data_IF_226207770589
#
_entry.id   IF_226207770589
#
_cell.length_a   1.000
_cell.length_b   1.000
_cell.length_c   1.000
_cell.angle_alpha   90.00
_cell.angle_beta   90.00
_cell.angle_gamma   90.00
#
_symmetry.space_group_name_H-M   'P 1'
#
loop_
_entity.id
_entity.type
_entity.pdbx_description
1 polymer ?
#
# COMPACT_ATOMS: atom_id res chain seq x y z
N UNK A 1 -5.63 -2.66 -73.09
CA UNK A 1 -5.06 -2.32 -71.90
C UNK A 1 -5.56 -1.02 -71.73
N UNK A 2 -5.93 -0.51 -70.13
CA UNK A 2 -6.75 0.04 -69.63
C UNK A 2 -6.40 0.62 -68.52
N UNK A 3 -5.72 1.80 -68.13
CA UNK A 3 -5.22 2.48 -67.27
C UNK A 3 -6.60 2.95 -66.15
N UNK A 4 -7.02 3.03 -65.22
CA UNK A 4 -7.65 2.88 -64.36
C UNK A 4 -6.66 3.85 -63.20
N UNK A 5 -6.83 5.01 -63.30
CA UNK A 5 -6.04 6.60 -62.28
C UNK A 5 -6.97 6.69 -61.21
N UNK A 6 -6.27 5.75 -60.13
CA UNK A 6 -7.41 6.11 -58.73
C UNK A 6 -6.29 7.41 -57.58
N UNK A 7 -7.30 8.60 -58.29
CA UNK A 7 -6.67 9.87 -57.40
C UNK A 7 -8.37 10.14 -56.61
N UNK A 8 -7.83 9.65 -55.40
CA UNK A 8 -9.13 10.33 -53.98
C UNK A 8 -7.84 9.95 -52.71
N UNK A 9 -7.79 10.93 -52.60
CA UNK A 9 -6.66 11.67 -50.80
C UNK A 9 -7.40 12.90 -50.74
N UNK A 10 -8.65 12.81 -49.74
CA UNK A 10 -8.58 14.13 -49.16
C UNK A 10 -10.00 12.83 -47.79
N UNK A 11 -10.14 13.68 -46.60
CA UNK A 11 -11.77 13.48 -46.16
C UNK A 11 -12.45 12.56 -45.54
N UNK A 12 -11.23 12.01 -44.42
CA UNK A 12 -11.62 11.07 -43.83
C UNK A 12 -11.29 11.28 -42.61
N UNK A 13 -11.16 12.41 -41.82
CA UNK A 13 -10.47 13.01 -40.47
C UNK A 13 -11.50 14.26 -40.26
N UNK A 14 -12.10 13.81 -39.07
CA UNK A 14 -12.84 14.77 -38.23
C UNK A 14 -13.98 13.81 -36.96
N UNK A 15 -14.46 12.89 -37.41
CA UNK A 15 -15.68 11.66 -36.83
C UNK A 15 -15.04 10.87 -36.13
N UNK A 16 -13.80 11.38 -35.29
CA UNK A 16 -13.61 10.46 -34.04
C UNK A 16 -13.10 10.95 -32.91
N UNK A 17 -13.69 11.60 -32.45
CA UNK A 17 -13.72 12.42 -31.22
C UNK A 17 -14.14 12.98 -29.80
N UNK A 18 -15.88 11.91 -29.80
CA UNK A 18 -16.72 12.33 -29.11
C UNK A 18 -16.59 11.05 -27.89
N UNK A 19 -16.27 9.77 -27.87
CA UNK A 19 -16.61 8.77 -27.50
C UNK A 19 -15.44 8.10 -25.94
N UNK A 20 -14.92 9.13 -25.30
CA UNK A 20 -13.79 8.67 -24.48
C UNK A 20 -14.16 9.41 -23.02
N UNK A 21 -14.85 9.24 -22.13
CA UNK A 21 -15.20 10.46 -21.65
C UNK A 21 -15.76 9.88 -19.96
N UNK A 22 -15.99 8.52 -20.14
CA UNK A 22 -16.59 7.92 -19.07
C UNK A 22 -16.01 6.94 -18.50
N UNK A 23 -14.79 6.99 -17.67
CA UNK A 23 -14.28 5.35 -16.92
C UNK A 23 -14.11 5.70 -16.11
N UNK A 24 -14.05 6.63 -15.01
CA UNK A 24 -13.14 6.56 -13.43
C UNK A 24 -13.96 6.44 -12.56
N UNK A 25 -15.31 6.27 -12.17
CA UNK A 25 -15.68 6.03 -10.94
C UNK A 25 -15.79 4.36 -10.00
N UNK A 26 -15.13 3.44 -11.09
CA UNK A 26 -15.42 2.17 -10.58
C UNK A 26 -14.51 2.01 -9.50
N UNK A 27 -13.58 2.71 -9.17
CA UNK A 27 -12.63 1.99 -8.26
C UNK A 27 -12.72 1.95 -6.91
N UNK A 28 -13.23 2.64 -6.51
CA UNK A 28 -13.70 2.88 -4.66
C UNK A 28 -14.58 2.41 -4.37
N UNK A 29 -15.73 1.59 -5.08
CA UNK A 29 -16.91 0.68 -4.57
C UNK A 29 -15.63 -0.75 -4.42
N UNK A 30 -14.69 -1.26 -5.15
CA UNK A 30 -14.16 -2.49 -5.30
C UNK A 30 -13.31 -2.23 -3.91
N UNK A 31 -12.77 -1.36 -3.30
CA UNK A 31 -11.84 -1.07 -2.40
C UNK A 31 -12.52 -1.32 -1.11
N UNK A 32 -13.72 -0.57 -0.93
CA UNK A 32 -14.48 -0.66 0.38
C UNK A 32 -15.09 -2.09 0.17
N UNK A 33 -15.32 -2.67 -0.44
CA UNK A 33 -15.77 -4.31 -0.67
C UNK A 33 -15.17 -5.28 0.12
N UNK A 34 -13.66 -4.67 -0.60
CA UNK A 34 -12.32 -5.82 -0.54
C UNK A 34 -12.09 -5.47 1.00
N UNK A 35 -11.78 -4.17 1.29
CA UNK A 35 -11.63 -4.21 3.04
C UNK A 35 -12.81 -4.82 3.68
N UNK A 36 -14.19 -4.99 3.58
CA UNK A 36 -15.06 -5.30 4.11
C UNK A 36 -14.77 -6.70 4.24
N UNK A 37 -14.60 -7.42 3.27
CA UNK A 37 -13.99 -9.35 3.45
C UNK A 37 -12.80 -9.68 3.87
N UNK A 38 -12.04 -8.50 4.07
CA UNK A 38 -10.63 -8.59 4.70
C UNK A 38 -11.47 -8.57 6.61
N UNK A 39 -11.55 -7.77 6.82
CA UNK A 39 -12.61 -7.32 7.74
C UNK A 39 -13.24 -8.54 8.81
N UNK A 40 -14.06 -9.21 8.02
CA UNK A 40 -15.26 -9.76 8.37
C UNK A 40 -14.41 -11.36 8.41
N UNK A 41 -13.14 -11.88 7.92
CA UNK A 41 -12.47 -12.54 7.95
C UNK A 41 -11.57 -12.87 9.69
N UNK A 42 -11.37 -11.66 10.47
CA UNK A 42 -10.80 -11.31 11.71
C UNK A 42 -11.84 -11.87 12.75
N UNK A 43 -11.80 -12.53 12.92
CA UNK A 43 -12.84 -13.11 14.65
C UNK A 43 -12.31 -12.34 15.62
N UNK A 44 -11.12 -11.41 15.94
CA UNK A 44 -12.02 -10.54 17.13
C UNK A 44 -12.21 -9.18 16.85
N UNK A 45 -12.83 -8.91 15.59
CA UNK A 45 -13.69 -7.36 15.54
C UNK A 45 -14.95 -8.18 14.83
N UNK A 46 -15.71 -7.27 14.89
CA UNK A 46 -16.92 -7.27 14.13
C UNK A 46 -17.36 -5.98 13.50
N UNK A 47 -18.12 -5.80 12.32
CA UNK A 47 -18.08 -4.90 11.17
C UNK A 47 -19.45 -4.38 12.16
N UNK A 48 -19.87 -3.04 11.85
CA UNK A 48 -20.61 -2.67 12.60
C UNK A 48 -22.15 -1.86 11.63
N UNK A 49 -20.64 -0.95 10.87
CA UNK A 49 -21.74 -0.42 9.82
C UNK A 49 -21.05 -0.14 8.63
N UNK A 50 -21.17 -0.06 7.40
CA UNK A 50 -20.35 0.81 6.24
C UNK A 50 -20.87 1.77 5.89
N UNK A 51 -20.62 2.70 5.51
CA UNK A 51 -20.94 4.38 4.84
C UNK A 51 -19.88 4.62 3.71
N UNK A 52 -20.64 3.88 2.38
CA UNK A 52 -20.00 4.18 1.33
C UNK A 52 -20.29 5.58 0.42
N UNK A 53 -20.88 6.73 1.42
CA UNK A 53 -20.63 7.88 1.36
C UNK A 53 -19.58 8.67 1.57
N UNK A 54 -19.44 8.32 3.47
CA UNK A 54 -18.23 8.62 4.13
C UNK A 54 -16.90 8.10 3.81
N UNK A 55 -17.04 7.00 2.51
CA UNK A 55 -15.86 5.56 2.54
C UNK A 55 -15.35 5.44 4.43
N UNK A 56 -15.95 4.88 4.71
CA UNK A 56 -15.80 4.51 6.33
C UNK A 56 -16.58 3.36 6.62
N UNK A 57 -15.69 2.38 7.44
CA UNK A 57 -16.28 1.33 8.27
C UNK A 57 -15.71 1.62 9.82
N UNK A 58 -17.75 1.19 10.09
CA UNK A 58 -17.44 1.12 11.65
C UNK A 58 -17.15 -0.26 12.40
N UNK A 59 -16.32 0.05 13.04
CA UNK A 59 -15.96 -1.30 13.69
C UNK A 59 -16.00 -1.72 15.27
N UNK A 60 -15.87 -2.94 15.47
CA UNK A 60 -16.16 -3.01 17.24
C UNK A 60 -15.11 -4.19 17.39
N UNK A 61 -14.35 -3.85 18.41
CA UNK A 61 -13.22 -4.82 18.93
C UNK A 61 -13.69 -5.22 19.98
N UNK A 62 -13.89 -6.90 20.07
CA UNK A 62 -14.53 -7.96 20.65
C UNK A 62 -13.69 -7.81 22.06
N UNK A 63 -12.58 -7.60 21.85
CA UNK A 63 -11.50 -7.36 23.42
C UNK A 63 -11.40 -6.20 24.01
N UNK A 64 -11.93 -4.73 24.02
CA UNK A 64 -12.91 -3.95 24.58
C UNK A 64 -13.67 -3.46 24.57
N UNK A 65 -14.82 -4.20 23.49
CA UNK A 65 -16.14 -3.87 22.67
C UNK A 65 -16.27 -2.12 22.29
N UNK A 66 -14.64 -1.41 22.24
CA UNK A 66 -14.72 -0.30 21.29
C UNK A 66 -15.24 0.17 19.76
N UNK A 67 -15.41 0.66 19.61
CA UNK A 67 -16.07 1.22 18.39
C UNK A 67 -15.19 1.87 17.61
N UNK A 68 -14.54 1.65 16.92
CA UNK A 68 -13.69 2.81 15.82
C UNK A 68 -13.74 3.12 14.74
N UNK A 69 -14.17 3.73 13.50
CA UNK A 69 -14.48 4.32 12.42
C UNK A 69 -13.24 4.47 11.82
N UNK A 70 -13.36 3.85 10.61
CA UNK A 70 -11.48 3.95 9.50
C UNK A 70 -12.05 3.44 8.16
N UNK A 71 -11.33 4.56 7.72
CA UNK A 71 -11.08 4.59 6.02
C UNK A 71 -10.36 2.97 5.57
N UNK A 72 -10.50 2.58 4.33
CA UNK A 72 -9.66 1.56 3.37
C UNK A 72 -8.56 1.64 3.47
N UNK A 73 -7.44 3.16 3.53
CA UNK A 73 -6.41 3.82 3.70
C UNK A 73 -5.74 3.65 5.02
N UNK A 74 -6.12 3.72 6.39
CA UNK A 74 -5.97 3.09 7.24
C UNK A 74 -5.48 1.81 7.54
N UNK A 75 -6.53 1.01 7.05
CA UNK A 75 -6.51 -0.22 7.19
C UNK A 75 -5.72 -1.35 6.54
N UNK A 76 -4.49 -0.67 5.21
CA UNK A 76 -3.61 -1.03 4.48
C UNK A 76 -1.80 -0.62 4.97
N UNK A 77 -2.71 0.82 6.02
CA UNK A 77 -0.97 1.21 6.20
C UNK A 77 -0.99 0.55 7.34
N UNK A 78 -1.24 -0.01 8.45
CA UNK A 78 -0.75 -0.81 9.78
C UNK A 78 -1.12 -1.83 10.32
N UNK A 79 -0.05 -2.89 10.84
CA UNK A 79 -0.43 -3.69 11.29
C UNK A 79 -1.28 -3.56 12.63
N UNK A 80 -2.10 -4.87 12.42
CA UNK A 80 -3.28 -5.38 13.56
C UNK A 80 -2.83 -4.60 14.99
N UNK A 81 -1.91 -5.22 15.30
CA UNK A 81 -1.54 -4.99 16.71
C UNK A 81 -1.48 -3.03 16.51
N UNK A 82 -0.85 -2.65 16.07
CA UNK A 82 -0.92 -1.13 16.02
C UNK A 82 -1.90 0.17 15.65
N UNK A 83 -3.14 -0.76 15.30
CA UNK A 83 -4.73 -0.25 15.37
C UNK A 83 -5.21 -0.17 16.75
N UNK A 84 -4.56 -1.22 17.85
CA UNK A 84 -5.12 -1.45 18.71
C UNK A 84 -4.24 0.29 19.66
N UNK A 85 -3.30 0.39 19.46
CA UNK A 85 -2.37 1.86 19.92
C UNK A 85 -2.82 3.27 19.57
N UNK A 86 -3.54 3.32 18.50
CA UNK A 86 -4.00 5.03 18.13
C UNK A 86 -4.94 5.86 19.24
N UNK A 87 -6.09 5.25 19.88
CA UNK A 87 -6.89 6.02 20.67
C UNK A 87 -6.35 6.78 21.89
N UNK A 88 -4.88 6.78 21.77
CA UNK A 88 -4.17 7.44 23.32
C UNK A 88 -3.99 9.17 23.24
N UNK A 89 -4.67 9.70 22.10
CA UNK A 89 -4.14 10.73 21.38
C UNK A 89 -5.67 11.83 21.97
N UNK A 90 -5.64 12.97 22.25
CA UNK A 90 -7.19 13.74 22.33
C UNK A 90 -6.71 14.71 21.02
N UNK A 91 -8.23 15.14 20.38
CA UNK A 91 -8.28 15.57 19.39
C UNK A 91 -7.99 17.26 19.44
N UNK A 92 -7.28 18.01 18.52
CA UNK A 92 -6.68 19.52 18.03
C UNK A 92 -7.46 19.32 17.36
N UNK A 93 -8.10 20.85 17.17
CA UNK A 93 -9.76 21.20 16.60
C UNK A 93 -8.80 22.53 15.48
N UNK A 94 -8.85 22.42 14.00
CA UNK A 94 -9.05 23.74 13.24
C UNK A 94 -9.55 23.41 11.32
N UNK A 95 -10.93 23.82 11.61
CA UNK A 95 -11.09 24.12 10.01
C UNK A 95 -10.44 25.71 10.03
N UNK A 96 -10.48 25.66 8.44
CA UNK A 96 -11.20 25.45 6.92
C UNK A 96 -10.49 24.87 6.32
N UNK A 97 -10.47 24.90 4.59
CA UNK A 97 -11.40 25.31 4.05
C UNK A 97 -11.98 23.97 2.31
N UNK A 98 -12.97 24.21 1.38
CA UNK A 98 -12.89 23.71 0.29
C UNK A 98 -13.16 24.84 -0.76
N UNK A 99 -12.53 24.23 -1.80
CA UNK A 99 -12.79 24.73 -3.32
C UNK A 99 -13.31 23.42 -4.35
N UNK A 100 -14.18 23.15 -5.10
CA UNK A 100 -15.19 22.60 -6.27
C UNK A 100 -14.53 21.86 -6.98
N UNK A 101 -15.32 20.71 -7.41
CA UNK A 101 -15.39 19.76 -8.29
C UNK A 101 -15.39 20.23 -9.74
N UNK A 102 -15.90 19.16 -10.79
CA UNK A 102 -15.68 17.94 -11.47
C UNK A 102 -14.71 17.35 -12.13
N UNK A 103 -15.09 15.89 -12.22
CA UNK A 103 -16.07 14.96 -12.29
C UNK A 103 -16.53 14.50 -13.83
N UNK A 104 -16.33 12.94 -14.52
CA UNK A 104 -17.10 12.69 -15.46
C UNK A 104 -16.73 11.00 -15.13
N UNK A 105 -18.12 10.50 -15.73
CA UNK A 105 -17.77 8.99 -15.55
C UNK A 105 -18.62 8.04 -16.63
N UNK A 106 -19.29 6.42 -16.53
CA UNK A 106 -20.16 6.02 -17.13
C UNK A 106 -19.53 4.48 -18.06
N UNK A 107 -19.98 3.62 -17.49
CA UNK A 107 -20.43 2.08 -18.85
C UNK A 107 -19.37 1.58 -20.02
N UNK A 108 -19.64 0.52 -20.29
CA UNK A 108 -20.53 -1.14 -20.57
C UNK A 108 -19.67 -1.55 -21.67
N UNK A 109 -20.38 -3.26 -21.83
CA UNK A 109 -21.31 -3.92 -20.92
C UNK A 109 -21.05 -5.53 -22.11
N UNK A 110 -21.41 -6.81 -21.02
CA UNK A 110 -22.11 -7.80 -21.30
C UNK A 110 -21.84 -8.53 -22.23
N UNK A 111 -21.97 -10.21 -22.18
CA UNK A 111 -22.62 -10.76 -23.24
C UNK A 111 -22.62 -12.65 -21.83
N UNK A 112 -23.54 -13.50 -22.53
CA UNK A 112 -23.79 -14.86 -21.34
C UNK A 112 -24.23 -15.74 -22.28
N UNK A 113 -24.74 -16.93 -22.23
CA UNK A 113 -24.56 -18.18 -21.11
C UNK A 113 -24.29 -19.51 -20.47
N UNK A 114 -24.95 -19.96 -19.82
CA UNK A 114 -25.60 -21.62 -19.93
C UNK A 114 -24.44 -22.98 -19.50
N UNK A 115 -24.70 -24.10 -18.72
CA UNK A 115 -25.70 -24.60 -18.29
C UNK A 115 -25.64 -24.56 -16.65
N UNK A 116 -26.48 -25.44 -15.70
CA UNK A 116 -26.38 -25.80 -14.45
C UNK A 116 -25.97 -27.77 -14.59
N UNK A 117 -26.00 -28.20 -13.19
CA UNK A 117 -26.78 -29.23 -12.95
C UNK A 117 -26.85 -29.31 -11.22
N UNK A 118 -27.95 -30.15 -10.88
CA UNK A 118 -28.43 -30.82 -9.72
C UNK A 118 -27.80 -30.35 -8.28
N UNK A 119 -29.30 -30.80 -7.20
CA UNK A 119 -29.38 -31.06 -6.15
C UNK A 119 -28.85 -32.35 -5.35
N UNK A 120 -28.09 -32.41 -4.12
CA UNK A 120 -29.05 -33.20 -3.31
C UNK A 120 -29.85 -32.74 -2.03
N UNK A 121 -30.61 -33.12 -1.11
CA UNK A 121 -31.12 -32.57 0.44
C UNK A 121 -30.16 -33.40 0.91
N UNK A 122 -30.43 -32.68 2.41
CA UNK A 122 -30.49 -33.65 3.87
C UNK A 122 -30.25 -32.24 5.08
N UNK A 123 -31.58 -32.52 5.83
CA UNK A 123 -31.31 -32.09 7.37
C UNK A 123 -30.18 -32.88 8.39
N UNK A 124 -29.83 -32.55 9.28
CA UNK A 124 -30.94 -32.16 10.69
C UNK A 124 -29.99 -30.86 11.47
N UNK A 125 -30.86 -30.34 12.08
CA UNK A 125 -30.93 -29.54 13.55
C UNK A 125 -29.99 -29.67 14.48
N UNK A 126 -28.86 -29.12 14.89
CA UNK A 126 -27.89 -29.29 15.64
C UNK A 126 -27.99 -28.56 17.10
N UNK A 127 -28.28 -28.82 18.12
CA UNK A 127 -28.11 -28.09 19.73
C UNK A 127 -27.43 -27.29 19.83
N UNK A 128 -27.93 -26.46 20.59
CA UNK A 128 -26.92 -25.45 21.53
C UNK A 128 -25.89 -25.66 22.34
N UNK A 129 -24.73 -25.75 22.41
CA UNK A 129 -23.79 -25.81 23.12
C UNK A 129 -23.84 -24.57 24.20
N UNK A 130 -23.82 -24.78 26.13
CA UNK A 130 -23.90 -24.11 26.69
C UNK A 130 -22.49 -23.26 26.59
N UNK A 131 -22.35 -21.49 27.44
CA UNK A 131 -21.69 -20.35 27.54
C UNK A 131 -20.54 -21.40 28.26
N UNK A 132 -19.21 -21.30 27.41
CA UNK A 132 -18.08 -20.93 28.00
C UNK A 132 -18.07 -19.95 28.70
N UNK A 133 -17.20 -20.35 30.10
CA UNK A 133 -17.39 -19.22 31.20
C UNK A 133 -15.48 -18.76 31.04
N UNK A 134 -15.40 -17.46 31.05
CA UNK A 134 -14.52 -16.63 30.78
C UNK A 134 -13.51 -16.90 31.70
N UNK A 135 -12.33 -17.54 31.03
CA UNK A 135 -11.23 -17.34 32.04
C UNK A 135 -10.14 -16.03 32.36
N UNK A 136 -10.37 -15.76 33.63
CA UNK A 136 -9.81 -14.29 34.03
C UNK A 136 -8.30 -14.40 33.49
N UNK A 137 -8.53 -12.56 32.58
CA UNK A 137 -7.63 -12.82 31.80
C UNK A 137 -6.27 -12.74 33.05
N UNK A 138 -5.13 -13.19 32.10
CA UNK A 138 -3.54 -13.19 33.36
C UNK A 138 -2.71 -11.87 32.81
N UNK A 139 -2.60 -11.48 34.38
CA UNK A 139 -2.26 -10.25 34.56
C UNK A 139 -1.00 -10.35 33.80
N UNK A 140 -0.74 -9.53 32.86
CA UNK A 140 0.56 -9.06 32.40
C UNK A 140 1.40 -7.93 32.98
N UNK A 141 2.88 -7.62 33.35
CA UNK A 141 3.31 -6.87 34.24
C UNK A 141 3.95 -5.99 33.69
N UNK A 142 3.74 -4.62 33.48
CA UNK A 142 5.05 -3.70 32.84
C UNK A 142 5.97 -3.15 33.29
N UNK A 143 6.88 -3.64 33.63
CA UNK A 143 7.92 -2.84 34.67
C UNK A 143 9.13 -1.92 34.20
N UNK A 144 9.05 -0.50 34.39
CA UNK A 144 9.80 0.48 33.46
C UNK A 144 10.69 1.01 34.26
N UNK A 145 12.09 0.54 34.22
CA UNK A 145 13.27 1.01 34.93
C UNK A 145 14.34 1.79 33.74
N UNK A 146 15.48 3.03 34.13
CA UNK A 146 16.18 2.87 33.09
C UNK A 146 16.10 2.77 31.77
N UNK A 147 15.30 3.50 31.66
CA UNK A 147 14.53 3.57 29.62
C UNK A 147 14.51 2.04 29.64
N UNK A 148 14.55 0.79 30.21
CA UNK A 148 14.15 -0.50 29.78
C UNK A 148 12.66 -0.81 30.02
N UNK A 149 11.83 -1.31 29.28
CA UNK A 149 10.54 -2.24 29.22
C UNK A 149 10.97 -3.22 29.12
N UNK A 150 10.12 -3.67 30.64
CA UNK A 150 9.97 -5.32 30.52
C UNK A 150 8.82 -5.55 30.74
N UNK A 151 8.42 -6.95 29.96
CA UNK A 151 6.76 -7.15 30.22
C UNK A 151 6.83 -8.94 30.12
N UNK A 152 6.26 -9.00 31.53
CA UNK A 152 6.84 -10.69 31.73
C UNK A 152 4.79 -10.58 32.02
N UNK A 153 4.78 -12.02 31.42
CA UNK A 153 3.25 -12.50 31.49
C UNK A 153 3.39 -14.18 31.14
N UNK A 154 2.33 -15.01 31.19
CA UNK A 154 2.31 -16.29 31.25
C UNK A 154 2.81 -16.89 29.71
N UNK A 155 4.35 -17.35 29.45
CA UNK A 155 4.78 -17.87 28.55
C UNK A 155 5.62 -16.91 27.39
N UNK A 156 5.67 -15.76 28.24
CA UNK A 156 6.63 -14.52 27.27
C UNK A 156 6.75 -13.63 28.35
N UNK A 157 8.46 -13.06 28.15
CA UNK A 157 9.35 -12.25 28.95
C UNK A 157 9.95 -11.36 27.90
N UNK A 158 9.34 -10.59 27.17
CA UNK A 158 9.92 -9.14 26.35
C UNK A 158 10.51 -8.62 26.76
N UNK A 159 11.90 -8.01 26.71
CA UNK A 159 12.98 -7.56 27.74
C UNK A 159 13.29 -6.99 26.41
N UNK A 160 13.48 -5.32 26.40
CA UNK A 160 13.64 -4.51 25.26
C UNK A 160 15.55 -4.18 25.78
N UNK A 161 16.55 -5.15 25.28
CA UNK A 161 18.24 -4.90 25.25
C UNK A 161 18.19 -3.66 24.63
N UNK A 162 19.40 -3.12 25.34
CA UNK A 162 20.10 -1.55 25.32
C UNK A 162 20.15 -1.54 23.91
N UNK A 163 19.98 -0.91 22.64
CA UNK A 163 20.58 -0.71 21.78
C UNK A 163 22.01 -0.82 21.52
N UNK A 164 23.09 -1.48 21.11
CA UNK A 164 24.50 -1.01 21.62
C UNK A 164 24.96 -0.84 20.02
N UNK A 165 24.58 0.52 19.80
CA UNK A 165 25.46 1.11 19.00
C UNK A 165 25.27 3.10 18.81
N UNK A 166 26.54 3.57 19.03
CA UNK A 166 26.24 5.20 18.36
C UNK A 166 26.46 5.89 18.89
N UNK A 167 27.16 6.89 19.53
CA UNK A 167 27.52 8.01 20.47
C UNK A 167 26.60 9.22 19.56
N UNK A 168 25.52 9.57 19.47
CA UNK A 168 24.54 10.40 18.98
C UNK A 168 23.42 10.57 19.56
N UNK A 169 22.86 10.14 21.02
CA UNK A 169 21.63 10.33 21.00
C UNK A 169 21.28 11.34 21.81
N UNK A 170 21.72 12.86 21.00
CA UNK A 170 20.73 14.06 21.06
C UNK A 170 18.90 13.55 20.63
N UNK A 171 18.25 13.61 21.71
CA UNK A 171 16.84 12.52 21.28
C UNK A 171 16.23 13.99 20.33
N UNK A 172 16.30 13.73 18.40
CA UNK A 172 15.57 14.33 17.97
C UNK A 172 15.10 13.21 17.20
N UNK A 173 13.39 13.54 17.52
CA UNK A 173 12.58 12.37 16.86
C UNK A 173 13.20 12.44 15.55
N UNK A 174 13.02 11.22 14.53
CA UNK A 174 13.73 10.93 13.36
C UNK A 174 13.29 12.11 12.27
N UNK A 175 14.27 12.57 11.79
CA UNK A 175 13.91 13.53 10.16
C UNK A 175 13.56 12.79 9.79
N UNK A 176 12.23 12.94 8.73
CA UNK A 176 11.94 12.34 7.35
C UNK A 176 12.15 13.19 6.41
N UNK A 177 13.18 12.53 5.15
CA UNK A 177 13.11 13.49 4.23
C UNK A 177 11.70 13.28 3.16
N UNK A 178 11.61 14.56 2.82
CA UNK A 178 10.81 14.99 1.88
C UNK A 178 10.99 13.71 0.33
N UNK A 179 10.05 12.94 -0.32
CA UNK A 179 9.88 12.13 -1.64
C UNK A 179 10.84 12.98 -2.92
N UNK A 180 11.30 12.16 -3.31
CA UNK A 180 12.37 12.72 -4.41
C UNK A 180 11.25 12.02 -5.57
N UNK A 181 10.73 13.12 -6.33
CA UNK A 181 9.60 12.87 -7.63
C UNK A 181 11.03 12.94 -9.03
N UNK A 182 10.92 12.15 -10.16
CA UNK A 182 11.82 12.58 -10.85
C UNK A 182 10.62 12.17 -12.22
N UNK A 183 10.77 13.34 -13.09
CA UNK A 183 9.75 13.76 -13.97
C UNK A 183 10.36 14.13 -15.48
N UNK A 184 10.20 13.28 -17.14
CA UNK A 184 10.95 14.77 -18.06
C UNK A 184 12.46 14.66 -18.36
N UNK A 185 13.24 14.31 -17.17
CA UNK A 185 14.62 14.92 -17.10
C UNK A 185 15.90 13.58 -16.66
N UNK A 186 16.64 13.58 -17.11
CA UNK A 186 17.89 13.10 -16.52
C UNK A 186 18.10 13.53 -15.04
N UNK A 187 18.34 13.01 -14.03
CA UNK A 187 18.35 13.33 -12.37
C UNK A 187 19.45 12.56 -11.93
N UNK A 188 20.43 12.47 -11.03
CA UNK A 188 21.01 11.98 -9.92
C UNK A 188 20.69 12.18 -8.42
N UNK A 189 21.08 11.07 -7.94
CA UNK A 189 20.62 10.64 -6.22
C UNK A 189 22.09 10.01 -5.88
N UNK A 190 22.81 10.93 -5.92
CA UNK A 190 24.80 10.21 -5.47
C UNK A 190 25.04 10.54 -3.96
N UNK A 191 25.96 9.26 -3.24
CA UNK A 191 25.81 9.49 -1.97
C UNK A 191 25.24 10.15 -0.94
N UNK A 192 23.57 10.40 -1.16
CA UNK A 192 22.74 10.02 -0.15
C UNK A 192 22.13 9.13 1.17
N UNK A 193 21.77 9.33 1.99
CA UNK A 193 20.84 8.86 2.85
C UNK A 193 19.67 9.33 3.14
N UNK A 194 18.41 8.86 2.94
CA UNK A 194 17.30 8.92 2.56
C UNK A 194 16.40 8.55 3.22
N UNK A 195 15.62 9.02 4.52
CA UNK A 195 14.60 8.24 5.15
C UNK A 195 13.17 8.78 4.99
N UNK A 196 12.20 8.01 4.29
CA UNK A 196 11.07 9.29 4.04
C UNK A 196 10.00 8.37 4.26
N UNK A 197 8.99 8.68 5.08
CA UNK A 197 7.61 8.59 5.47
C UNK A 197 6.40 8.05 3.99
N UNK A 198 6.48 7.23 3.41
CA UNK A 198 5.49 6.56 2.39
C UNK A 198 7.16 6.29 1.49
N UNK A 199 6.29 6.83 0.20
CA UNK A 199 7.41 6.35 -0.93
C UNK A 199 8.56 7.17 -0.67
N UNK A 200 9.42 6.92 -0.83
CA UNK A 200 11.20 7.36 -0.95
C UNK A 200 11.75 7.79 -2.48
N UNK A 201 11.02 7.52 -3.43
CA UNK A 201 11.58 7.65 -4.45
C UNK A 201 10.56 7.50 -5.67
N UNK A 202 10.14 8.32 -6.34
CA UNK A 202 9.05 8.08 -7.40
C UNK A 202 9.46 8.82 -9.14
N UNK A 203 10.30 7.67 -9.63
CA UNK A 203 10.81 8.25 -11.09
C UNK A 203 9.50 7.57 -12.33
N UNK A 204 9.09 8.53 -12.89
CA UNK A 204 8.16 8.46 -13.97
C UNK A 204 8.21 9.42 -15.48
N UNK A 205 7.15 9.47 -16.23
CA UNK A 205 7.12 10.54 -17.20
C UNK A 205 8.46 10.46 -18.25
N UNK A 206 9.17 9.42 -18.69
CA UNK A 206 10.24 9.18 -19.40
C UNK A 206 11.62 9.56 -18.58
N UNK A 207 11.71 9.79 -17.56
CA UNK A 207 12.84 10.44 -16.35
C UNK A 207 14.07 9.43 -16.58
N UNK A 208 14.87 9.34 -16.84
CA UNK A 208 16.60 8.49 -16.57
C UNK A 208 16.98 8.90 -15.12
N UNK A 209 16.81 7.98 -14.03
CA UNK A 209 17.01 8.22 -12.65
C UNK A 209 18.57 7.34 -12.51
N UNK A 210 19.72 8.28 -12.46
CA UNK A 210 21.10 7.18 -11.31
C UNK A 210 20.71 7.50 -10.36
N UNK A 211 20.94 6.13 -9.67
CA UNK A 211 21.14 6.13 -8.05
C UNK A 211 21.89 5.89 -7.38
N UNK A 212 23.28 6.23 -7.08
CA UNK A 212 25.05 5.51 -6.71
C UNK A 212 25.31 6.13 -5.28
N UNK A 213 25.62 5.01 -4.77
CA UNK A 213 26.55 5.45 -3.46
C UNK A 213 25.01 5.69 -1.84
N UNK A 214 24.00 5.20 -2.13
CA UNK A 214 23.07 6.08 -1.40
C UNK A 214 22.24 4.71 -0.84
N UNK A 215 21.65 5.44 0.27
CA UNK A 215 21.06 4.16 1.46
C UNK A 215 19.55 4.95 1.52
N UNK A 216 18.67 3.81 0.86
CA UNK A 216 17.55 4.67 1.17
C UNK A 216 16.34 3.58 2.27
N UNK A 217 16.05 4.08 2.69
CA UNK A 217 14.83 3.55 3.87
C UNK A 217 13.26 4.70 3.48
N UNK A 218 12.43 3.30 3.92
CA UNK A 218 10.91 4.35 3.27
C UNK A 218 9.92 3.34 4.16
N UNK A 219 8.69 3.95 4.77
CA UNK A 219 7.84 3.13 5.03
C UNK A 219 6.91 2.60 4.21
N UNK A 220 6.78 3.40 2.80
CA UNK A 220 6.02 2.83 1.84
C UNK A 220 6.97 2.07 0.59
N UNK A 221 7.32 1.75 -0.49
CA UNK A 221 7.82 2.10 -1.42
C UNK A 221 8.98 2.13 -1.49
N UNK A 222 10.17 1.59 -1.60
CA UNK A 222 11.85 2.74 -1.75
C UNK A 222 12.09 3.41 -2.91
N UNK A 223 11.69 2.56 -3.72
CA UNK A 223 11.49 2.96 -5.16
C UNK A 223 10.45 2.60 -6.54
N UNK A 224 9.66 3.50 -6.69
CA UNK A 224 8.87 3.59 -7.67
C UNK A 224 8.52 3.58 -9.03
N UNK A 225 8.33 3.00 -9.99
CA UNK A 225 9.46 3.06 -11.35
C UNK A 225 7.81 3.32 -12.31
N UNK A 226 7.75 4.63 -13.19
CA UNK A 226 6.30 4.52 -13.93
C UNK A 226 6.43 5.45 -15.10
N UNK A 227 6.54 4.21 -15.84
CA UNK A 227 7.47 5.05 -17.30
C UNK A 227 8.34 5.18 -16.94
N UNK A 228 9.78 5.56 -16.43
CA UNK A 228 11.07 5.81 -16.38
C UNK A 228 11.96 4.56 -16.33
N UNK A 229 13.35 5.11 -16.55
CA UNK A 229 14.66 4.68 -16.70
C UNK A 229 15.39 4.70 -15.78
N UNK A 230 15.62 3.82 -14.98
CA UNK A 230 16.39 3.86 -13.35
C UNK A 230 17.71 2.82 -13.21
N UNK A 231 18.47 3.75 -13.32
CA UNK A 231 19.92 3.11 -12.84
C UNK A 231 20.24 2.76 -11.34
N UNK A 232 20.67 1.55 -10.29
CA UNK A 232 20.95 1.55 -8.85
C UNK A 232 22.34 0.94 -9.02
N UNK A 233 23.19 2.15 -8.56
CA UNK A 233 24.63 1.36 -8.35
C UNK A 233 24.76 1.21 -7.13
N UNK A 234 25.93 0.52 -6.34
CA UNK A 234 26.49 0.41 -5.20
C UNK A 234 25.54 0.86 -3.87
N UNK A 235 24.10 0.42 -3.95
CA UNK A 235 23.03 1.27 -3.11
C UNK A 235 22.34 0.18 -1.97
N UNK A 236 22.09 0.57 -0.94
CA UNK A 236 20.87 0.30 -0.15
C UNK A 236 19.33 0.53 -0.61
N UNK A 237 18.35 0.11 -0.62
CA UNK A 237 17.06 0.42 -0.88
C UNK A 237 16.42 -0.70 -0.07
N UNK A 238 15.17 -0.37 0.94
CA UNK A 238 14.78 -1.03 1.89
C UNK A 238 13.72 0.36 2.02
N UNK A 239 12.44 -0.60 2.14
CA UNK A 239 10.63 -0.16 2.28
C UNK A 239 10.19 -1.56 2.43
N UNK A 240 9.51 -1.12 3.73
CA UNK A 240 8.07 -1.71 4.19
C UNK A 240 7.13 -2.15 3.70
N UNK A 241 6.49 -1.23 2.58
CA UNK A 241 5.81 -1.49 1.74
C UNK A 241 6.59 -2.10 0.40
N UNK A 242 7.41 -2.16 0.45
CA UNK A 242 8.53 -2.51 -0.52
C UNK A 242 9.86 -2.33 -1.12
N UNK A 243 10.42 -2.99 -1.45
CA UNK A 243 12.09 -2.23 -2.07
C UNK A 243 12.00 -1.71 -3.42
N UNK A 244 11.13 -2.23 -3.79
CA UNK A 244 11.04 -1.99 -5.64
C UNK A 244 9.66 -1.85 -6.22
N UNK A 245 9.22 -1.07 -7.11
CA UNK A 245 7.75 -0.95 -7.61
C UNK A 245 8.17 -0.48 -9.07
N UNK A 246 7.28 -1.59 -10.30
CA UNK A 246 7.59 -1.46 -11.62
C UNK A 246 7.13 -1.07 -12.33
N UNK A 247 6.08 -0.49 -12.98
CA UNK A 247 5.28 -0.36 -14.21
C UNK A 247 5.85 -1.02 -15.26
N UNK A 248 4.84 -1.50 -16.39
CA UNK A 248 4.71 -2.05 -17.37
C UNK A 248 6.13 -1.67 -18.72
N UNK A 249 6.27 -0.31 -18.65
CA UNK A 249 6.95 0.32 -19.30
C UNK A 249 8.31 0.75 -18.79
N UNK A 250 8.94 0.14 -17.60
CA UNK A 250 9.67 0.66 -16.89
C UNK A 250 10.95 -0.12 -17.31
N UNK A 251 12.16 0.33 -17.28
CA UNK A 251 13.54 -0.07 -17.40
C UNK A 251 14.11 0.42 -16.36
N UNK A 252 14.78 -1.05 -15.61
CA UNK A 252 15.72 -0.75 -14.42
C UNK A 252 16.84 -1.27 -14.37
N UNK A 253 17.96 -1.15 -14.01
CA UNK A 253 19.34 -1.94 -14.19
C UNK A 253 19.61 -1.67 -12.38
N UNK A 254 20.32 -2.84 -12.49
CA UNK A 254 20.56 -2.94 -11.05
C UNK A 254 21.81 -3.81 -10.74
N UNK A 255 22.82 -2.92 -10.15
CA UNK A 255 24.13 -3.90 -10.08
C UNK A 255 24.80 -3.28 -8.21
N UNK A 256 25.60 -4.54 -7.65
CA UNK A 256 26.34 -4.01 -6.81
C UNK A 256 25.63 -4.04 -5.72
N UNK A 257 23.85 -3.65 -5.42
CA UNK A 257 22.50 -2.98 -4.67
C UNK A 257 21.78 -3.91 -3.81
N UNK A 258 22.01 -3.60 -2.55
CA UNK A 258 20.96 -4.66 -1.79
C UNK A 258 19.58 -4.11 -1.63
N UNK A 259 18.70 -4.87 -1.82
CA UNK A 259 17.32 -4.44 -1.74
C UNK A 259 16.44 -5.20 -0.50
N UNK A 260 16.10 -4.58 0.08
CA UNK A 260 15.63 -5.43 1.29
C UNK A 260 14.08 -5.25 1.19
N UNK A 261 12.77 -5.90 1.50
CA UNK A 261 11.88 -5.82 1.25
C UNK A 261 10.78 -6.28 0.02
N UNK A 262 9.81 -6.34 -0.34
CA UNK A 262 9.24 -7.24 -1.33
C UNK A 262 9.41 -6.46 -2.86
N UNK A 263 9.82 -6.83 -4.19
CA UNK A 263 10.38 -6.23 -5.43
C UNK A 263 8.93 -6.37 -6.32
N UNK A 264 8.26 -5.81 -6.03
CA UNK A 264 6.73 -6.16 -7.22
C UNK A 264 7.19 -5.55 -8.55
N UNK A 265 6.83 -6.01 -9.81
CA UNK A 265 7.35 -6.05 -11.38
C UNK A 265 6.09 -6.71 -12.17
N UNK A 266 5.98 -5.56 -12.75
CA UNK A 266 4.77 -6.13 -14.02
C UNK A 266 5.63 -6.95 -14.64
N UNK A 267 4.91 -7.59 -15.14
CA UNK A 267 5.68 -9.09 -16.14
C UNK A 267 6.14 -8.81 -16.93
N UNK A 268 5.78 -7.31 -17.82
CA UNK A 268 6.63 -7.06 -18.58
C UNK A 268 7.75 -5.65 -18.60
N UNK A 269 7.94 -6.04 -17.13
CA UNK A 269 9.04 -4.81 -16.99
C UNK A 269 10.24 -5.15 -17.36
N UNK A 270 11.09 -4.50 -17.85
CA UNK A 270 12.50 -4.73 -18.29
C UNK A 270 13.49 -4.66 -16.87
N UNK A 271 13.41 -4.96 -15.85
CA UNK A 271 14.34 -5.31 -15.02
C UNK A 271 15.65 -6.40 -15.43
N UNK A 272 16.97 -5.55 -15.37
CA UNK A 272 18.04 -6.21 -15.41
C UNK A 272 19.33 -6.20 -14.49
N UNK A 273 19.12 -7.63 -13.70
CA UNK A 273 20.38 -7.23 -12.88
C UNK A 273 21.22 -7.53 -13.47
N UNK A 274 22.42 -6.64 -13.03
CA UNK A 274 24.02 -6.79 -13.95
C UNK A 274 24.86 -7.14 -12.90
N UNK A 275 24.47 -7.83 -11.48
CA UNK A 275 25.19 -8.86 -10.86
C UNK A 275 25.53 -8.33 -9.56
N UNK A 276 26.16 -8.75 -8.36
CA UNK A 276 26.81 -8.13 -7.47
C UNK A 276 25.35 -8.26 -6.42
N UNK A 277 24.04 -8.23 -7.36
CA UNK A 277 23.27 -7.64 -6.01
C UNK A 277 22.43 -8.74 -5.34
N UNK A 278 21.86 -8.64 -3.70
CA UNK A 278 20.99 -8.99 -2.83
C UNK A 278 19.66 -8.43 -2.79
N UNK A 279 19.13 -9.49 -2.64
CA UNK A 279 17.53 -9.40 -2.86
C UNK A 279 17.18 -9.89 -1.45
N UNK A 280 16.50 -9.46 -0.12
CA UNK A 280 15.77 -10.09 0.56
C UNK A 280 14.47 -9.79 1.16
#
# INVERSE_FOLDING_TARGET
MQFIAIKQLASISVLLALFFTLTACGQKASELQWSRAALERNPQVKVLSVDEKANTIKLRIKATDEELSVTPGELAALPIADLLSLNAQPPSSSLPAIVDSPDVSSTAAATAPTPAPALPEAQPETTLPAEPSVPTAPAYTVQREDGRVRVSGPGISLETMPSAEGENASGKTPRYDEPIICEGRMMRVDNRRLNVNGDAIIARGGCELYITNSDIAATGTAVTVLDATVHITNSGVQGVGGSLATGSSARVFTRNSKFVGLARRDPKTALRDLGGNTWR
#
